data_IF_415927485950
#
_entry.id   IF_415927485950
#
_cell.length_a   1.000
_cell.length_b   1.000
_cell.length_c   1.000
_cell.angle_alpha   90.00
_cell.angle_beta   90.00
_cell.angle_gamma   90.00
#
_symmetry.space_group_name_H-M   'P 1'
#
loop_
_entity.id
_entity.type
_entity.pdbx_description
1 polymer ?
#
# COMPACT_ATOMS: atom_id res chain seq x y z
N UNK A 1 1.79 -18.45 -6.80
CA UNK A 1 2.77 -17.51 -7.28
C UNK A 1 2.53 -15.92 -6.49
N UNK A 2 1.07 -16.24 -5.37
CA UNK A 2 0.81 -15.57 -4.52
C UNK A 2 1.41 -15.57 -3.24
N UNK A 3 2.64 -16.32 -2.82
CA UNK A 3 3.45 -16.12 -2.12
C UNK A 3 4.75 -15.23 -2.18
N UNK A 4 5.34 -15.21 -3.58
CA UNK A 4 6.23 -14.54 -4.04
C UNK A 4 5.65 -12.81 -3.58
N UNK A 5 4.15 -12.44 -4.45
CA UNK A 5 4.00 -11.41 -4.52
C UNK A 5 3.66 -10.59 -2.87
N UNK A 6 3.35 -11.54 -2.03
CA UNK A 6 3.42 -11.33 -0.74
C UNK A 6 4.40 -10.41 0.00
N UNK A 7 5.56 -12.17 -0.15
CA UNK A 7 7.01 -11.64 0.15
C UNK A 7 7.63 -10.08 -0.44
N UNK A 8 7.28 -9.98 -1.56
CA UNK A 8 7.68 -8.84 -1.87
C UNK A 8 6.96 -7.33 -1.54
N UNK A 9 5.77 -7.42 -1.29
CA UNK A 9 5.24 -6.55 -0.28
C UNK A 9 5.45 -6.08 0.71
N UNK A 10 5.60 -7.48 1.36
CA UNK A 10 6.04 -7.35 2.55
C UNK A 10 8.01 -6.76 2.96
N UNK A 11 8.54 -7.31 1.80
CA UNK A 11 10.18 -6.37 1.71
C UNK A 11 9.98 -4.91 1.27
N UNK A 12 8.94 -4.74 0.39
CA UNK A 12 8.81 -3.21 -0.26
C UNK A 12 8.14 -2.12 1.07
N UNK A 13 7.32 -2.67 1.54
CA UNK A 13 6.87 -1.78 2.83
C UNK A 13 7.88 -2.03 4.45
N UNK A 14 8.38 -2.99 4.51
CA UNK A 14 9.58 -2.84 5.30
C UNK A 14 11.05 -1.77 4.36
N UNK A 15 10.67 -2.10 3.73
CA UNK A 15 12.56 -1.20 3.02
C UNK A 15 11.90 0.20 3.26
N UNK A 16 10.56 0.79 2.98
CA UNK A 16 10.20 1.93 2.99
C UNK A 16 9.26 2.50 4.07
N UNK A 17 9.70 2.81 5.05
CA UNK A 17 9.10 3.41 6.27
C UNK A 17 8.39 4.52 6.25
N UNK A 18 8.11 5.45 5.05
CA UNK A 18 6.89 6.20 4.89
C UNK A 18 6.21 5.93 3.74
N UNK A 19 6.06 4.84 3.19
CA UNK A 19 4.98 4.10 2.09
C UNK A 19 6.05 4.39 1.01
N UNK A 20 4.91 3.83 0.02
CA UNK A 20 5.04 4.04 -1.32
C UNK A 20 3.82 3.86 -2.58
N UNK A 21 4.23 4.14 -3.12
CA UNK A 21 3.34 4.26 -4.97
C UNK A 21 3.29 3.24 -5.21
N UNK A 22 2.70 2.50 -6.01
CA UNK A 22 2.81 1.52 -7.30
C UNK A 22 1.90 1.65 -8.28
N UNK A 23 1.88 1.65 -9.31
CA UNK A 23 1.11 1.01 -10.52
C UNK A 23 0.95 -0.14 -10.44
N UNK A 24 -0.69 -0.54 -10.06
CA UNK A 24 -0.90 -2.08 -9.96
C UNK A 24 -0.42 -2.86 -11.43
N UNK A 25 -1.07 -2.40 -12.62
CA UNK A 25 -0.85 -3.04 -13.47
C UNK A 25 0.82 -3.26 -13.77
N UNK A 26 1.64 -2.47 -13.76
CA UNK A 26 3.15 -2.21 -14.05
C UNK A 26 4.06 -3.13 -13.06
N UNK A 27 3.14 -3.12 -11.49
CA UNK A 27 3.46 -3.87 -10.41
C UNK A 27 3.32 -5.40 -10.25
N UNK A 28 2.10 -6.11 -11.21
CA UNK A 28 1.87 -7.29 -11.08
C UNK A 28 2.93 -7.85 -12.37
N UNK A 29 2.80 -6.91 -13.49
CA UNK A 29 3.26 -7.15 -15.03
C UNK A 29 5.11 -7.74 -14.47
N UNK A 30 5.66 -7.16 -13.84
CA UNK A 30 6.82 -6.79 -12.93
C UNK A 30 7.22 -8.59 -12.16
N UNK A 31 5.94 -8.86 -11.25
CA UNK A 31 6.37 -9.85 -10.53
C UNK A 31 5.60 -11.18 -11.66
N UNK A 32 5.17 -10.82 -12.64
CA UNK A 32 4.56 -11.98 -13.65
C UNK A 32 3.73 -12.82 -13.48
N UNK A 33 2.65 -11.99 -11.99
CA UNK A 33 1.44 -12.05 -11.62
C UNK A 33 0.23 -11.19 -12.51
N UNK A 34 -1.13 -11.81 -11.97
CA UNK A 34 -2.15 -11.20 -12.25
C UNK A 34 -2.24 -10.06 -11.09
N UNK A 35 -3.26 -8.86 -11.88
CA UNK A 35 -3.67 -7.75 -11.09
C UNK A 35 -4.58 -8.24 -10.30
N UNK A 36 -5.46 -9.01 -10.23
CA UNK A 36 -6.17 -9.85 -9.64
C UNK A 36 -5.36 -10.28 -8.24
N UNK A 37 -4.49 -11.17 -8.67
CA UNK A 37 -3.74 -11.80 -7.44
C UNK A 37 -3.13 -11.20 -6.64
N UNK A 38 -2.21 -9.67 -7.30
CA UNK A 38 -1.65 -8.57 -7.04
C UNK A 38 -2.71 -7.73 -5.53
N UNK A 39 -4.15 -7.74 -6.38
CA UNK A 39 -4.78 -6.81 -5.31
C UNK A 39 -5.64 -7.89 -4.50
N UNK A 40 -5.56 -8.93 -4.33
CA UNK A 40 -6.12 -9.88 -3.19
C UNK A 40 -4.93 -10.44 -2.28
N UNK A 41 -3.68 -10.10 -2.46
CA UNK A 41 -2.20 -10.00 -1.74
C UNK A 41 -2.64 -8.88 -1.07
N UNK A 42 -2.65 -7.87 -1.70
CA UNK A 42 -2.90 -6.33 -0.59
C UNK A 42 -4.07 -6.49 0.09
N UNK A 43 -5.07 -6.94 -0.18
CA UNK A 43 -6.37 -6.58 0.48
C UNK A 43 -5.86 -8.25 1.48
N UNK A 44 -5.41 -9.13 1.32
CA UNK A 44 -5.19 -10.58 2.66
C UNK A 44 -3.95 -9.42 3.49
N UNK A 45 -2.55 -8.36 2.85
CA UNK A 45 -1.67 -8.12 4.04
C UNK A 45 -2.53 -6.92 4.89
N UNK A 46 -3.18 -6.18 4.33
CA UNK A 46 -4.31 -5.22 5.09
C UNK A 46 -4.63 -6.17 6.36
N UNK A 47 -5.98 -6.95 6.01
CA UNK A 47 -6.62 -7.58 6.94
C UNK A 47 -5.90 -8.43 7.83
N UNK A 48 -4.77 -9.13 7.55
CA UNK A 48 -3.89 -9.66 8.71
C UNK A 48 -2.95 -8.07 9.74
N UNK A 49 -3.06 -6.84 9.25
CA UNK A 49 -2.66 -5.65 9.43
C UNK A 49 -0.49 -5.13 9.54
N UNK A 50 -0.77 -5.85 8.23
CA UNK A 50 0.72 -6.14 7.55
C UNK A 50 1.23 -4.62 7.08
N UNK A 51 0.01 -4.23 6.24
CA UNK A 51 0.00 -3.23 6.16
C UNK A 51 -1.10 -2.12 5.70
N UNK A 52 -1.40 -0.76 5.17
CA UNK A 52 -2.60 -0.25 4.93
C UNK A 52 -1.92 0.15 3.19
N UNK A 53 -3.23 0.34 2.78
CA UNK A 53 -3.25 0.79 1.53
C UNK A 53 -4.94 1.72 1.09
N UNK A 54 -4.21 2.36 -0.14
CA UNK A 54 -5.14 2.83 -0.86
C UNK A 54 -4.69 2.79 -2.48
N UNK A 55 -6.36 2.64 -2.70
CA UNK A 55 -6.27 3.00 -4.23
C UNK A 55 -6.85 3.57 -4.87
N UNK A 56 -6.39 4.41 -5.85
CA UNK A 56 -7.15 5.34 -6.53
C UNK A 56 -7.02 4.87 -8.12
N UNK A 57 -7.72 4.69 -8.76
CA UNK A 57 -7.98 3.55 -10.09
C UNK A 57 -6.68 2.63 -10.12
N UNK A 58 -5.59 3.04 -10.64
CA UNK A 58 -4.36 2.20 -11.26
C UNK A 58 -3.36 1.79 -10.18
N UNK A 59 -3.53 3.82 -9.40
CA UNK A 59 -2.35 4.18 -8.47
C UNK A 59 -2.35 3.70 -7.31
N UNK A 60 -1.65 2.49 -6.29
CA UNK A 60 -1.71 2.25 -4.98
C UNK A 60 -0.62 3.03 -4.33
N UNK A 61 -1.50 3.49 -2.92
CA UNK A 61 -0.29 3.95 -1.94
C UNK A 61 -0.53 2.91 -1.29
N UNK A 62 0.69 2.72 -0.55
CA UNK A 62 1.07 1.27 0.64
C UNK A 62 1.88 2.11 1.80
N UNK A 63 1.75 1.45 2.98
CA UNK A 63 2.11 1.53 4.44
C UNK A 63 2.22 0.79 5.31
N UNK A 64 2.76 0.63 6.23
CA UNK A 64 3.10 -0.03 6.96
C UNK A 64 1.75 0.02 8.25
N UNK A 65 1.13 -1.10 8.38
CA UNK A 65 0.20 -0.89 9.75
C UNK A 65 0.53 -0.24 10.88
N UNK A 66 1.69 -0.41 11.68
CA UNK A 66 2.54 0.25 12.49
C UNK A 66 2.37 2.18 12.53
N UNK A 67 2.25 2.28 11.36
CA UNK A 67 2.20 3.94 11.10
C UNK A 67 1.12 4.32 11.49
N UNK A 68 1.14 5.02 12.88
CA UNK A 68 0.25 5.59 13.76
C UNK A 68 0.09 7.35 13.50
N UNK A 69 -1.00 8.20 13.69
CA UNK A 69 -1.21 9.59 13.44
C UNK A 69 -0.26 9.94 13.85
N UNK A 70 0.74 9.76 14.60
CA UNK A 70 1.78 10.72 15.30
C UNK A 70 2.85 10.58 14.06
N UNK A 71 3.23 9.57 13.10
CA UNK A 71 3.98 9.36 12.41
C UNK A 71 3.44 10.23 10.90
N UNK A 72 2.49 10.87 10.66
CA UNK A 72 1.49 11.47 9.98
C UNK A 72 2.27 13.26 9.57
N UNK A 73 2.84 13.98 10.58
CA UNK A 73 3.47 15.15 10.64
C UNK A 73 4.77 15.65 9.96
N UNK A 74 5.05 14.53 9.30
CA UNK A 74 6.27 14.22 8.48
C UNK A 74 5.58 13.95 6.82
N UNK A 75 4.57 14.80 6.85
CA UNK A 75 3.64 14.91 5.54
C UNK A 75 4.15 15.93 4.06
N UNK A 76 5.26 15.90 4.15
CA UNK A 76 6.14 16.65 3.15
C UNK A 76 5.23 16.49 1.80
N UNK A 77 4.22 15.58 1.52
CA UNK A 77 3.35 15.29 -0.31
C UNK A 77 2.73 14.28 -0.30
N UNK A 78 2.39 13.72 1.05
CA UNK A 78 1.13 12.88 0.84
C UNK A 78 -0.40 13.21 1.02
N UNK A 79 -0.94 14.12 0.43
CA UNK A 79 -2.34 14.88 0.55
C UNK A 79 -3.40 13.23 1.13
N UNK A 80 -3.28 12.99 2.30
CA UNK A 80 -4.69 12.76 2.24
C UNK A 80 -5.70 14.44 2.54
N UNK A 81 -6.48 15.13 2.03
CA UNK A 81 -7.52 15.41 1.98
C UNK A 81 -8.91 15.25 2.83
N UNK A 82 -8.31 15.04 4.03
CA UNK A 82 -9.95 14.85 4.77
C UNK A 82 -10.94 16.48 4.88
N UNK A 83 -11.32 16.86 3.74
CA UNK A 83 -12.32 17.74 4.09
C UNK A 83 -13.83 16.96 5.52
N UNK A 84 -13.22 16.71 6.67
CA UNK A 84 -14.09 17.07 7.69
C UNK A 84 -15.04 17.08 7.38
N UNK A 85 -16.31 16.57 7.38
CA UNK A 85 -17.66 16.07 7.86
C UNK A 85 -17.15 17.34 9.63
N UNK A 86 -17.44 18.70 9.53
CA UNK A 86 -18.15 18.78 10.99
C UNK A 86 -18.22 20.66 10.50
N UNK A 87 -19.46 21.02 10.93
CA UNK A 87 -19.70 22.36 10.64
C UNK A 87 -21.21 22.51 9.64
#
# INVERSE_FOLDING_TARGET
>A
MRLFVRGVLIGLVTAAPNGFHLDIKKFARYLVASVEEAGETLHDLEAEGILQYEQEDEAVSVWASSYTEENIEHRGGFRRDPSTEEG
#
